data_IF_486111637146
#
_entry.id   IF_486111637146
#
_cell.length_a   1.000
_cell.length_b   1.000
_cell.length_c   1.000
_cell.angle_alpha   90.00
_cell.angle_beta   90.00
_cell.angle_gamma   90.00
#
_symmetry.space_group_name_H-M   'P 1'
#
loop_
_entity.id
_entity.type
_entity.pdbx_description
1 polymer ?
#
# COMPACT_ATOMS: atom_id res chain seq x y z
N UNK A 1 -33.59 -11.65 -16.22
CA UNK A 1 -32.02 -11.28 -17.07
C UNK A 1 -31.86 -12.19 -17.93
N UNK A 2 -32.04 -12.56 -19.39
CA UNK A 2 -31.01 -13.24 -19.97
C UNK A 2 -29.80 -13.68 -20.05
N UNK A 3 -29.41 -14.59 -20.22
CA UNK A 3 -27.52 -15.03 -19.49
C UNK A 3 -26.52 -14.84 -20.85
N UNK A 4 -27.25 -14.43 -21.88
CA UNK A 4 -26.38 -14.49 -23.38
C UNK A 4 -26.20 -13.14 -23.24
N UNK A 5 -26.80 -12.06 -22.84
CA UNK A 5 -26.31 -10.90 -22.81
C UNK A 5 -25.07 -10.56 -21.93
N UNK A 6 -25.09 -10.73 -21.24
CA UNK A 6 -23.93 -10.65 -20.33
C UNK A 6 -22.66 -10.94 -20.54
N UNK A 7 -22.39 -12.00 -21.57
CA UNK A 7 -21.21 -12.47 -22.26
C UNK A 7 -20.67 -11.72 -23.55
N UNK A 8 -21.35 -10.92 -23.81
CA UNK A 8 -21.11 -10.27 -25.06
C UNK A 8 -21.55 -8.40 -24.74
N UNK A 9 -20.91 -8.26 -23.41
CA UNK A 9 -21.30 -7.09 -22.51
C UNK A 9 -19.83 -6.33 -22.43
N UNK A 10 -19.67 -5.51 -23.83
CA UNK A 10 -18.03 -5.02 -23.23
C UNK A 10 -18.62 -3.39 -22.64
N UNK A 11 -17.81 -3.37 -21.46
CA UNK A 11 -17.87 -2.40 -20.78
C UNK A 11 -17.31 -0.98 -21.26
N UNK A 12 -17.91 0.19 -22.10
CA UNK A 12 -17.37 1.73 -22.24
C UNK A 12 -16.13 2.01 -22.05
N UNK A 13 -15.05 2.12 -22.60
CA UNK A 13 -13.83 2.80 -22.30
C UNK A 13 -13.97 4.16 -22.37
N UNK A 14 -14.32 4.73 -20.64
CA UNK A 14 -14.13 6.58 -21.39
C UNK A 14 -14.67 7.24 -21.37
N UNK A 15 -15.55 7.41 -19.79
CA UNK A 15 -16.35 8.89 -20.15
C UNK A 15 -15.56 9.85 -20.33
N UNK A 16 -15.60 10.68 -21.26
CA UNK A 16 -15.03 12.20 -21.33
C UNK A 16 -16.15 13.04 -20.53
N UNK A 17 -15.02 13.26 -19.21
CA UNK A 17 -15.27 14.59 -18.30
C UNK A 17 -16.36 15.50 -19.09
N UNK A 18 -17.78 16.02 -18.54
CA UNK A 18 -18.44 17.22 -19.28
C UNK A 18 -17.38 18.19 -18.98
N UNK A 19 -17.36 19.44 -20.27
CA UNK A 19 -16.65 20.83 -20.52
C UNK A 19 -17.79 21.65 -20.91
N UNK A 20 -18.39 22.46 -19.35
CA UNK A 20 -19.24 23.69 -20.12
C UNK A 20 -19.86 23.98 -21.10
N UNK A 21 -20.95 24.21 -21.63
CA UNK A 21 -21.29 25.01 -22.51
C UNK A 21 -20.98 26.39 -22.92
N UNK A 22 -20.71 26.79 -23.90
CA UNK A 22 -21.24 27.64 -24.37
C UNK A 22 -21.39 28.17 -26.09
N UNK A 23 -22.29 28.07 -26.52
CA UNK A 23 -23.30 28.09 -27.91
C UNK A 23 -22.18 29.13 -28.59
N UNK A 24 -22.74 28.85 -30.07
CA UNK A 24 -23.29 29.51 -31.24
C UNK A 24 -22.76 29.18 -32.71
N UNK A 25 -23.72 28.48 -33.26
CA UNK A 25 -23.73 28.55 -34.52
C UNK A 25 -22.41 28.59 -35.49
N UNK A 26 -22.79 27.35 -36.71
CA UNK A 26 -23.07 27.34 -37.84
C UNK A 26 -22.67 25.97 -38.60
N UNK A 27 -23.07 25.19 -39.41
CA UNK A 27 -22.94 24.62 -40.97
C UNK A 27 -21.64 23.90 -40.86
N UNK A 28 -21.25 22.77 -41.28
CA UNK A 28 -22.17 21.92 -42.51
C UNK A 28 -21.66 20.48 -42.53
N UNK A 29 -22.52 19.82 -43.15
CA UNK A 29 -22.16 18.01 -43.98
C UNK A 29 -21.13 17.67 -43.25
N UNK A 30 -21.54 16.36 -42.85
CA UNK A 30 -20.97 15.05 -43.20
C UNK A 30 -20.98 14.64 -44.16
N UNK A 31 -19.78 13.68 -44.94
CA UNK A 31 -19.81 12.22 -45.53
C UNK A 31 -19.04 12.14 -47.27
N UNK A 32 -17.80 11.78 -46.56
CA UNK A 32 -17.45 10.12 -47.46
C UNK A 32 -16.14 9.67 -47.46
N UNK A 33 -16.03 8.86 -46.53
CA UNK A 33 -15.80 6.75 -47.11
C UNK A 33 -14.31 7.06 -47.77
N UNK A 34 -14.02 6.39 -46.93
CA UNK A 34 -12.56 5.07 -47.49
C UNK A 34 -11.57 5.83 -48.21
N UNK A 35 -10.34 5.54 -47.51
CA UNK A 35 -9.17 4.45 -48.04
C UNK A 35 -8.41 4.21 -47.24
N UNK A 36 -8.34 2.62 -47.11
CA UNK A 36 -7.18 2.32 -46.18
C UNK A 36 -5.78 2.81 -47.16
N UNK A 37 -4.41 3.29 -46.16
CA UNK A 37 -3.32 3.56 -46.34
C UNK A 37 -2.97 2.90 -45.08
N UNK A 38 -2.05 1.70 -44.86
CA UNK A 38 -1.11 1.06 -44.02
C UNK A 38 0.19 1.83 -44.74
N UNK A 39 0.37 2.43 -43.71
CA UNK A 39 1.76 3.05 -43.77
C UNK A 39 2.71 2.40 -43.49
N UNK A 40 3.40 1.80 -44.03
CA UNK A 40 5.13 1.22 -43.35
C UNK A 40 5.68 2.53 -43.31
N UNK A 41 6.18 2.20 -41.77
CA UNK A 41 6.99 3.04 -40.81
C UNK A 41 8.20 2.81 -41.40
N UNK A 42 9.27 3.03 -42.65
CA UNK A 42 10.46 2.83 -42.42
C UNK A 42 11.18 3.58 -41.29
N UNK A 43 12.56 2.62 -40.71
CA UNK A 43 12.93 2.80 -39.74
C UNK A 43 14.03 3.77 -40.09
N UNK A 44 13.93 5.53 -39.32
CA UNK A 44 15.21 6.38 -39.68
C UNK A 44 16.15 6.06 -38.57
N UNK A 45 17.00 6.13 -39.11
CA UNK A 45 18.58 6.14 -38.58
C UNK A 45 18.84 6.75 -37.50
N UNK A 46 18.03 7.82 -36.97
CA UNK A 46 18.41 9.18 -35.77
C UNK A 46 17.67 9.05 -35.02
N UNK A 47 17.97 8.08 -34.29
CA UNK A 47 17.25 7.83 -32.76
C UNK A 47 17.77 7.09 -31.90
N UNK A 48 19.13 7.47 -31.60
CA UNK A 48 20.67 6.97 -30.59
C UNK A 48 19.77 7.86 -29.74
N UNK A 49 19.15 9.00 -29.29
CA UNK A 49 19.21 9.72 -28.44
C UNK A 49 18.05 9.50 -27.00
N UNK A 50 17.43 8.71 -27.76
CA UNK A 50 16.22 8.24 -26.70
C UNK A 50 16.54 7.24 -25.73
N UNK A 51 17.36 5.80 -25.91
CA UNK A 51 18.06 5.24 -25.15
C UNK A 51 18.63 5.39 -24.17
N UNK A 52 19.92 6.52 -24.69
CA UNK A 52 20.50 7.05 -22.98
C UNK A 52 19.40 7.80 -22.04
N UNK A 53 18.56 8.06 -22.70
CA UNK A 53 17.27 8.87 -21.49
C UNK A 53 16.66 7.94 -21.00
N UNK A 54 16.21 6.51 -21.23
CA UNK A 54 15.73 5.76 -20.61
C UNK A 54 16.74 4.60 -19.53
N UNK A 55 17.71 4.54 -20.18
CA UNK A 55 18.90 4.05 -19.08
C UNK A 55 19.28 5.09 -18.07
N UNK A 56 19.44 6.05 -17.94
CA UNK A 56 19.38 7.47 -17.55
C UNK A 56 18.82 7.80 -16.23
N UNK A 57 17.02 7.65 -17.04
CA UNK A 57 16.21 7.41 -15.98
C UNK A 57 16.22 6.03 -15.09
N UNK A 58 16.20 4.74 -15.70
CA UNK A 58 16.68 3.88 -14.74
C UNK A 58 17.20 4.10 -13.84
N UNK A 59 18.96 4.30 -14.35
CA UNK A 59 20.20 4.53 -13.38
C UNK A 59 19.61 5.58 -12.31
N UNK A 60 18.74 6.60 -12.50
CA UNK A 60 18.53 7.80 -11.14
C UNK A 60 17.63 6.81 -10.45
N UNK A 61 16.67 5.87 -11.05
CA UNK A 61 15.70 5.09 -10.30
C UNK A 61 16.23 3.94 -9.12
N UNK A 62 17.09 3.72 -9.75
CA UNK A 62 18.25 2.49 -8.65
C UNK A 62 19.05 2.68 -7.67
N UNK A 63 19.94 4.38 -8.35
CA UNK A 63 20.62 4.74 -6.92
C UNK A 63 19.81 5.58 -6.27
N UNK A 64 18.28 6.14 -6.09
CA UNK A 64 17.66 6.55 -5.18
C UNK A 64 17.22 5.54 -4.33
N UNK A 65 17.26 3.93 -4.83
CA UNK A 65 16.83 3.03 -3.69
C UNK A 65 17.91 2.21 -2.94
N UNK A 66 19.23 2.49 -2.96
CA UNK A 66 20.46 1.93 -2.52
C UNK A 66 20.36 2.76 -1.17
N UNK A 67 20.49 4.53 -1.11
CA UNK A 67 20.54 5.37 0.12
C UNK A 67 19.63 5.28 1.01
N UNK A 68 19.28 4.52 1.66
CA UNK A 68 17.82 4.62 2.46
C UNK A 68 18.75 4.28 3.79
N UNK A 69 20.10 5.57 3.81
CA UNK A 69 20.98 4.95 5.43
C UNK A 69 20.43 4.60 6.51
N UNK A 70 19.62 3.57 6.74
CA UNK A 70 18.72 3.65 7.76
C UNK A 70 19.31 4.06 9.32
N UNK A 71 19.39 5.37 9.45
CA UNK A 71 19.30 5.71 10.68
C UNK A 71 19.09 4.92 11.69
N UNK A 72 20.27 4.77 12.89
CA UNK A 72 20.35 3.66 13.84
C UNK A 72 18.71 4.13 14.47
N UNK A 73 17.51 3.50 14.44
CA UNK A 73 16.54 3.29 15.30
C UNK A 73 17.02 3.84 16.92
N UNK A 74 16.81 4.42 17.31
CA UNK A 74 17.30 4.59 18.80
C UNK A 74 16.87 3.31 20.45
N UNK A 75 17.14 2.46 20.79
CA UNK A 75 16.37 1.68 22.02
C UNK A 75 15.44 2.17 22.52
N UNK A 76 15.76 3.63 23.13
CA UNK A 76 14.70 4.45 23.62
C UNK A 76 13.90 4.42 22.97
N UNK A 77 13.86 4.85 21.42
CA UNK A 77 12.66 4.99 20.51
C UNK A 77 11.51 3.55 20.71
N UNK A 78 12.36 2.88 20.37
CA UNK A 78 11.56 1.72 19.99
C UNK A 78 11.30 0.89 21.57
N UNK A 79 11.42 1.45 22.65
CA UNK A 79 11.09 1.35 24.30
C UNK A 79 9.55 1.63 24.29
N UNK A 80 9.46 3.07 23.84
CA UNK A 80 9.03 4.37 23.78
C UNK A 80 7.35 3.66 22.85
N UNK A 81 7.96 3.06 21.60
CA UNK A 81 6.68 2.81 20.46
C UNK A 81 6.31 1.53 21.32
N UNK A 82 6.80 0.25 21.81
CA UNK A 82 6.49 -0.52 22.40
C UNK A 82 5.35 -0.14 23.72
N UNK A 83 5.73 0.78 24.59
CA UNK A 83 4.86 1.10 25.32
C UNK A 83 3.56 1.79 24.64
N UNK A 84 3.51 2.64 23.57
CA UNK A 84 2.33 3.10 23.24
C UNK A 84 1.85 2.00 22.74
N UNK A 85 2.33 1.33 22.09
CA UNK A 85 1.22 0.09 21.24
C UNK A 85 0.43 -0.71 22.60
N UNK A 86 1.22 -1.05 23.72
CA UNK A 86 0.79 -1.68 25.01
C UNK A 86 -0.53 -0.91 25.52
N UNK A 87 -0.48 0.74 25.15
CA UNK A 87 -1.62 1.26 25.91
C UNK A 87 -2.69 1.32 24.75
N UNK A 88 -2.24 1.28 23.88
CA UNK A 88 -3.15 1.52 22.72
C UNK A 88 -4.01 0.03 22.41
N UNK A 89 -3.50 -0.74 22.71
CA UNK A 89 -4.33 -2.03 22.72
C UNK A 89 -4.54 -2.22 23.83
N UNK A 90 -4.67 -2.34 25.11
CA UNK A 90 -5.24 -2.10 26.33
C UNK A 90 -6.60 -1.00 26.57
N UNK A 91 -6.47 -0.03 25.66
CA UNK A 91 -7.43 1.14 25.58
C UNK A 91 -8.78 0.22 24.21
N UNK A 92 -7.81 -0.08 23.27
CA UNK A 92 -9.06 -0.95 22.12
C UNK A 92 -9.72 -2.21 22.84
N UNK A 93 -9.08 -3.25 23.57
CA UNK A 93 -9.72 -3.95 24.39
C UNK A 93 -10.62 -3.63 25.09
N UNK A 94 -10.57 -2.36 25.91
CA UNK A 94 -11.24 -2.31 27.31
C UNK A 94 -12.70 -1.61 26.40
N UNK A 95 -12.38 -0.79 25.29
CA UNK A 95 -13.91 -0.47 24.71
C UNK A 95 -14.46 -1.53 23.73
N UNK A 96 -14.02 -2.02 23.44
CA UNK A 96 -14.41 -3.51 23.10
C UNK A 96 -15.32 -4.03 24.00
N UNK A 97 -14.70 -4.48 25.05
CA UNK A 97 -15.71 -4.83 26.32
C UNK A 97 -16.11 -3.76 26.67
N UNK A 98 -16.55 -2.65 26.26
CA UNK A 98 -17.53 -1.52 27.46
C UNK A 98 -18.44 -1.58 26.35
N UNK A 99 -18.27 -1.74 24.95
CA UNK A 99 -19.12 -1.69 23.70
C UNK A 99 -19.62 -2.29 22.81
N UNK A 100 -19.69 -3.74 22.98
CA UNK A 100 -19.52 -4.68 21.93
C UNK A 100 -20.51 -4.54 20.82
N UNK A 101 -21.44 -4.02 20.99
CA UNK A 101 -22.54 -3.92 19.64
C UNK A 101 -22.42 -2.48 19.05
N UNK A 102 -21.30 -1.53 19.59
CA UNK A 102 -21.03 -0.29 19.06
C UNK A 102 -19.86 -0.04 18.27
N UNK A 103 -19.85 -0.68 17.11
CA UNK A 103 -17.99 -0.38 16.64
C UNK A 103 -17.90 0.88 16.63
N UNK A 104 -18.91 1.86 16.00
CA UNK A 104 -18.33 3.59 16.11
C UNK A 104 -17.40 4.06 17.30
N UNK A 105 -17.87 3.46 18.59
CA UNK A 105 -17.39 4.03 19.71
C UNK A 105 -15.81 3.31 19.92
N UNK A 106 -15.13 1.90 19.10
CA UNK A 106 -13.87 1.55 19.44
C UNK A 106 -12.80 2.28 17.88
N UNK A 107 -13.64 2.15 17.33
CA UNK A 107 -12.66 2.57 15.58
C UNK A 107 -11.63 3.52 15.56
N UNK A 108 -12.07 4.73 16.27
CA UNK A 108 -10.71 5.49 16.41
C UNK A 108 -9.65 4.16 17.03
N UNK A 109 -9.74 3.94 17.95
CA UNK A 109 -8.79 3.09 19.15
C UNK A 109 -8.22 2.28 17.90
N UNK A 110 -8.76 1.22 17.04
CA UNK A 110 -8.78 0.29 16.55
C UNK A 110 -7.39 0.97 15.09
N UNK A 111 -7.91 2.08 14.28
CA UNK A 111 -7.25 2.85 13.69
C UNK A 111 -6.03 3.08 14.37
N UNK A 112 -5.90 3.43 15.54
CA UNK A 112 -4.59 3.90 16.21
C UNK A 112 -3.77 2.90 16.66
N UNK A 113 -4.21 1.46 16.92
CA UNK A 113 -3.55 0.58 17.41
C UNK A 113 -3.33 -0.34 15.92
N UNK A 114 -4.24 -0.32 14.94
CA UNK A 114 -3.51 -0.21 13.33
C UNK A 114 -1.59 0.56 13.51
N UNK A 115 -2.29 2.01 13.21
CA UNK A 115 -1.15 2.70 13.05
C UNK A 115 0.31 2.37 13.72
N UNK A 116 0.45 2.45 15.25
CA UNK A 116 1.29 2.29 16.08
C UNK A 116 1.80 0.68 15.76
N UNK A 117 0.85 -0.60 14.92
CA UNK A 117 1.27 -1.93 14.27
C UNK A 117 2.39 -1.31 13.24
N UNK A 118 1.88 -1.00 12.08
CA UNK A 118 2.47 -0.39 11.52
C UNK A 118 3.58 0.32 11.64
N UNK A 119 3.79 1.11 12.31
CA UNK A 119 5.23 1.97 13.39
C UNK A 119 6.18 1.01 13.52
N UNK A 120 5.59 0.07 14.71
CA UNK A 120 6.69 -1.10 15.08
C UNK A 120 7.07 -2.05 14.28
N UNK A 121 6.52 -2.46 12.39
CA UNK A 121 7.04 -2.90 11.73
C UNK A 121 8.47 -2.13 11.53
N UNK A 122 9.07 -1.24 12.01
CA UNK A 122 10.55 -1.32 11.94
C UNK A 122 11.22 -1.72 12.79
N UNK A 123 11.09 -2.49 13.58
CA UNK A 123 11.31 -3.59 14.90
C UNK A 123 12.01 -4.52 13.94
N UNK A 124 10.88 -5.29 13.24
CA UNK A 124 11.24 -6.46 12.98
C UNK A 124 12.18 -6.38 11.94
N UNK A 125 12.35 -5.39 11.39
CA UNK A 125 13.69 -5.24 10.69
C UNK A 125 15.32 -5.42 10.66
N UNK A 126 15.53 -5.36 12.53
CA UNK A 126 16.77 -5.19 13.30
C UNK A 126 16.33 -6.33 14.41
N UNK A 127 17.19 -7.43 13.95
CA UNK A 127 16.67 -8.49 15.19
C UNK A 127 17.32 -8.21 16.99
N UNK A 128 18.14 -7.88 16.54
CA UNK A 128 19.33 -6.83 17.70
C UNK A 128 17.96 -6.11 18.71
N UNK A 129 16.88 -5.72 18.25
CA UNK A 129 16.00 -4.90 19.30
C UNK A 129 14.70 -5.93 19.70
N UNK A 130 15.00 -7.35 19.33
CA UNK A 130 13.83 -8.21 19.67
C UNK A 130 13.85 -8.62 21.37
N UNK A 131 15.07 -7.85 22.33
CA UNK A 131 15.02 -8.11 23.04
C UNK A 131 13.99 -7.11 24.05
N UNK A 132 13.95 -6.45 23.80
CA UNK A 132 13.22 -5.24 23.86
C UNK A 132 11.56 -5.63 24.15
N UNK A 133 11.26 -6.44 22.88
CA UNK A 133 9.90 -7.18 22.99
C UNK A 133 9.45 -8.20 23.76
N UNK A 134 10.27 -8.94 24.11
CA UNK A 134 10.92 -10.25 25.42
C UNK A 134 10.59 -9.38 26.76
N UNK A 135 11.59 -8.30 27.05
CA UNK A 135 11.76 -7.67 28.32
C UNK A 135 10.06 -7.16 28.81
N UNK A 136 9.80 -6.26 27.59
CA UNK A 136 8.34 -5.49 27.73
C UNK A 136 7.31 -6.23 27.90
N UNK A 137 7.33 -7.54 27.48
CA UNK A 137 5.88 -8.82 27.36
C UNK A 137 5.17 -8.58 26.19
N UNK A 138 5.85 -7.60 25.06
CA UNK A 138 5.26 -7.47 24.44
C UNK A 138 4.55 -8.38 23.43
N UNK A 139 5.45 -9.42 22.83
CA UNK A 139 4.99 -10.66 22.34
C UNK A 139 3.68 -11.16 22.53
N UNK A 140 3.48 -11.23 23.87
CA UNK A 140 2.12 -11.94 24.57
C UNK A 140 0.84 -11.23 23.82
N UNK A 141 1.04 -9.60 23.72
CA UNK A 141 0.36 -9.02 23.19
C UNK A 141 -0.09 -8.89 21.70
N UNK A 142 1.23 -9.01 20.72
CA UNK A 142 1.32 -9.26 19.80
C UNK A 142 0.03 -10.53 19.00
N UNK A 143 0.60 -11.73 20.29
CA UNK A 143 -0.06 -13.10 20.01
C UNK A 143 -1.37 -13.10 20.33
N UNK A 144 -1.66 -12.20 21.38
CA UNK A 144 -3.36 -12.12 21.15
C UNK A 144 -4.33 -11.46 20.12
N UNK A 145 -3.26 -10.61 19.63
CA UNK A 145 -4.05 -10.45 18.50
C UNK A 145 -3.95 -10.62 17.15
N UNK A 146 -3.09 -12.37 16.75
CA UNK A 146 -3.31 -13.07 16.07
C UNK A 146 -5.12 -13.60 15.92
N UNK A 147 -5.67 -13.56 17.00
CA UNK A 147 -7.10 -13.59 16.95
C UNK A 147 -7.83 -12.53 17.51
N UNK A 148 -7.41 -11.29 16.15
CA UNK A 148 -8.42 -10.43 16.46
C UNK A 148 -9.24 -10.60 15.16
N UNK A 149 -10.84 -9.72 15.43
CA UNK A 149 -11.87 -10.02 14.98
C UNK A 149 -11.82 -9.23 13.40
N UNK A 150 -10.99 -8.05 13.09
CA UNK A 150 -10.71 -6.88 12.20
C UNK A 150 -9.14 -8.10 12.17
N UNK A 151 -9.27 -8.47 10.61
CA UNK A 151 -8.62 -8.81 9.50
C UNK A 151 -7.43 -8.10 9.53
N UNK A 152 -7.53 -6.82 9.04
CA UNK A 152 -6.62 -5.77 9.07
C UNK A 152 -5.14 -5.98 10.06
N UNK A 153 -5.59 -5.86 10.90
CA UNK A 153 -4.93 -5.82 11.83
C UNK A 153 -3.96 -7.38 12.31
N UNK A 154 -5.12 -8.69 12.12
CA UNK A 154 -4.87 -9.93 11.72
C UNK A 154 -3.63 -10.09 10.73
N UNK A 155 -3.85 -9.13 10.10
CA UNK A 155 -2.69 -9.56 8.75
C UNK A 155 -1.57 -8.73 8.97
N UNK A 156 -1.63 -7.66 9.85
CA UNK A 156 -0.50 -6.68 10.39
C UNK A 156 0.52 -7.26 10.82
N UNK A 157 -0.02 -7.97 12.11
CA UNK A 157 0.61 -8.58 12.85
C UNK A 157 1.11 -10.14 12.43
N UNK A 158 0.57 -10.60 11.26
CA UNK A 158 1.11 -11.80 10.54
C UNK A 158 2.51 -11.19 9.90
N UNK A 159 2.05 -10.38 8.83
CA UNK A 159 2.85 -9.71 8.11
C UNK A 159 4.57 -9.34 9.45
N UNK A 160 4.27 -8.45 11.14
CA UNK A 160 5.33 -8.52 11.63
C UNK A 160 6.30 -9.87 11.91
N UNK A 161 5.26 -10.61 11.96
CA UNK A 161 5.64 -12.20 12.44
C UNK A 161 6.36 -12.82 11.06
N UNK A 162 6.20 -12.60 10.27
CA UNK A 162 6.68 -13.03 8.77
C UNK A 162 8.05 -12.84 8.83
N UNK A 163 7.82 -11.29 8.58
CA UNK A 163 9.56 -10.13 8.64
C UNK A 163 10.17 -11.02 9.81
N UNK A 164 10.02 -11.18 10.79
CA UNK A 164 10.94 -11.08 11.66
C UNK A 164 11.35 -12.66 11.75
N UNK A 165 11.14 -13.74 11.28
CA UNK A 165 11.34 -14.79 10.67
C UNK A 165 12.59 -14.78 9.37
N UNK A 166 12.14 -14.07 8.68
CA UNK A 166 13.19 -13.84 7.38
C UNK A 166 14.70 -13.29 7.87
N UNK A 167 14.91 -12.15 8.94
CA UNK A 167 15.89 -12.06 9.20
C UNK A 167 16.45 -12.59 10.25
N UNK A 168 15.87 -13.30 11.20
CA UNK A 168 16.05 -13.98 12.44
C UNK A 168 16.94 -15.79 11.96
N UNK A 169 16.93 -15.61 10.62
CA UNK A 169 17.94 -17.14 10.75
C UNK A 169 19.17 -16.80 9.50
N UNK A 170 19.98 -17.02 10.77
CA UNK A 170 21.30 -16.94 10.07
C UNK A 170 22.32 -18.43 9.07
N UNK A 171 21.19 -19.15 9.04
CA UNK A 171 21.59 -20.31 7.80
C UNK A 171 20.63 -20.45 6.82
N UNK A 172 21.02 -19.66 5.84
CA UNK A 172 20.74 -19.91 3.97
C UNK A 172 22.24 -19.27 3.79
#
# INVERSE_FOLDING_TARGET
MDVGELLNYQPDRGAKRPREDDGENLRTKIKSNRDVRIQQIVPDPETDDLDTDRDMVLEKLLDREEDTEVEPVDESSVKKMILTFEKRSYKNQELRIKFPDNPEKFMETELDLNDILQEMHVIATMPDLYHLLVELNAIHSLLGLLSHENTDILFLVSCFYAKSQQEGCPFQ
#
